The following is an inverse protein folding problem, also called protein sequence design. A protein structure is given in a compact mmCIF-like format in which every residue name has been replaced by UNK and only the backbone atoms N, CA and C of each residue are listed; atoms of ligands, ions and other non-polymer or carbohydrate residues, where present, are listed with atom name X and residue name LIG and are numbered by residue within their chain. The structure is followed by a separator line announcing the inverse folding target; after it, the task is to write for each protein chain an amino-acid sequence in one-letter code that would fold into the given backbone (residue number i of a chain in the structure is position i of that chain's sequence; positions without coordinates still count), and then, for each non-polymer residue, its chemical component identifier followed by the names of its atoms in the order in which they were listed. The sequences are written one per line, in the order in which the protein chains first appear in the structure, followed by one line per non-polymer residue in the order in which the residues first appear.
data_IF_313235824305
#
_entry.id   IF_313235824305
#
_cell.length_a   1.000
_cell.length_b   1.000
_cell.length_c   1.000
_cell.angle_alpha   90.00
_cell.angle_beta   90.00
_cell.angle_gamma   90.00
#
_symmetry.space_group_name_H-M   'P 1'
#
loop_
_entity.id
_entity.type
_entity.pdbx_description
1 polymer ?
#
# COMPACT_ATOMS: atom_id res chain seq x y z
N UNK A 1 6.65 -15.49 -2.81
CA UNK A 1 4.73 -15.18 -2.46
C UNK A 1 4.37 -16.14 -2.55
N UNK A 2 3.30 -16.47 -2.01
CA UNK A 2 2.22 -17.76 -1.99
C UNK A 2 1.13 -17.13 -2.32
N UNK A 3 0.23 -18.08 -2.91
CA UNK A 3 -0.99 -17.75 -3.23
C UNK A 3 -1.14 -17.95 -1.87
N UNK A 4 -2.55 -16.75 -1.23
CA UNK A 4 -2.49 -16.93 -0.08
C UNK A 4 -4.66 -17.76 0.30
N UNK A 5 -4.24 -18.50 0.67
CA UNK A 5 -5.79 -19.52 1.24
C UNK A 5 -5.91 -18.46 2.35
N UNK A 6 -6.32 -17.46 2.54
CA UNK A 6 -6.72 -16.50 3.98
C UNK A 6 -8.03 -15.90 3.95
N UNK A 7 -9.31 -16.95 4.17
CA UNK A 7 -10.13 -16.92 4.35
C UNK A 7 -11.06 -15.18 4.60
N UNK A 8 -10.28 -14.60 5.73
CA UNK A 8 -10.72 -13.92 6.12
C UNK A 8 -10.17 -12.31 5.08
N UNK A 9 -8.93 -12.92 4.37
CA UNK A 9 -8.53 -11.72 3.57
C UNK A 9 -8.97 -11.68 2.26
N UNK A 10 -9.81 -12.46 1.89
CA UNK A 10 -10.54 -13.18 0.67
C UNK A 10 -12.02 -12.51 0.66
N UNK A 11 -12.27 -12.59 2.40
CA UNK A 11 -14.39 -12.22 2.23
C UNK A 11 -13.93 -10.75 2.10
N UNK A 12 -12.86 -10.07 3.09
CA UNK A 12 -12.90 -8.92 2.99
C UNK A 12 -12.72 -8.03 1.76
N UNK A 13 -11.22 -8.49 0.78
CA UNK A 13 -11.67 -7.93 -0.19
C UNK A 13 -12.52 -7.94 -1.34
N UNK A 14 -13.21 -9.21 -1.43
CA UNK A 14 -14.00 -9.38 -2.42
C UNK A 14 -15.56 -8.33 -1.89
N UNK A 15 -15.85 -8.06 -0.46
CA UNK A 15 -16.46 -7.02 -0.09
C UNK A 15 -16.66 -5.39 -0.40
N UNK A 16 -15.01 -5.60 -0.17
CA UNK A 16 -14.50 -4.36 -0.89
C UNK A 16 -14.84 -3.84 -2.39
N UNK A 17 -14.12 -4.63 -2.91
CA UNK A 17 -14.63 -5.07 -4.58
C UNK A 17 -15.78 -4.69 -5.16
N UNK A 18 -16.77 -5.23 -4.53
CA UNK A 18 -17.98 -5.48 -4.68
C UNK A 18 -18.83 -4.10 -4.55
N UNK A 19 -18.62 -3.77 -3.24
CA UNK A 19 -19.05 -2.50 -2.86
C UNK A 19 -18.73 -1.11 -3.62
N UNK A 20 -17.47 -0.97 -4.18
CA UNK A 20 -16.91 0.12 -5.33
C UNK A 20 -17.18 -0.32 -6.68
N UNK A 21 -17.22 -1.46 -7.36
CA UNK A 21 -17.40 -1.83 -8.21
C UNK A 21 -16.08 -1.95 -9.00
N UNK A 22 -15.08 -2.70 -8.50
CA UNK A 22 -13.50 -2.77 -8.58
C UNK A 22 -13.18 -4.08 -9.01
N UNK A 23 -12.65 -4.38 -10.02
CA UNK A 23 -12.13 -5.97 -9.97
C UNK A 23 -11.48 -6.48 -9.11
N UNK A 24 -11.58 -7.80 -8.88
CA UNK A 24 -11.20 -8.49 -7.30
C UNK A 24 -9.40 -8.65 -8.01
N UNK A 25 -8.43 -7.97 -7.25
CA UNK A 25 -6.92 -8.63 -7.22
C UNK A 25 -6.78 -10.23 -6.92
N UNK A 26 -5.86 -10.95 -7.53
CA UNK A 26 -4.91 -11.77 -6.74
C UNK A 26 -4.72 -11.21 -5.65
N UNK A 27 -4.91 -12.61 -3.90
CA UNK A 27 -4.12 -12.19 -3.65
C UNK A 27 -2.97 -13.10 -2.94
N UNK A 28 -2.16 -12.44 -2.43
CA UNK A 28 -0.82 -13.00 -2.16
C UNK A 28 -0.28 -12.71 -0.68
N UNK A 29 0.89 -13.29 -0.11
CA UNK A 29 0.94 -13.21 1.05
C UNK A 29 3.01 -13.59 1.18
N UNK A 30 3.09 -12.08 1.91
CA UNK A 30 5.11 -12.80 2.25
C UNK A 30 4.84 -13.16 3.59
N UNK A 31 5.93 -14.42 3.99
CA UNK A 31 6.11 -14.17 5.12
C UNK A 31 6.96 -13.73 5.88
N UNK A 32 6.60 -12.85 6.42
CA UNK A 32 6.79 -11.91 7.85
C UNK A 32 6.40 -11.25 8.46
N UNK A 33 6.79 -11.08 10.17
CA UNK A 33 6.33 -10.56 10.70
C UNK A 33 6.19 -9.17 10.75
N UNK A 34 6.44 -7.85 9.77
CA UNK A 34 6.39 -6.78 9.57
C UNK A 34 4.69 -6.62 8.80
N UNK A 35 4.36 -5.27 8.88
CA UNK A 35 2.83 -4.90 9.00
C UNK A 35 2.61 -3.96 8.03
N UNK A 36 2.80 -4.89 6.95
CA UNK A 36 2.70 -4.12 5.52
C UNK A 36 1.85 -4.55 4.11
N UNK A 37 1.52 -3.41 3.24
CA UNK A 37 0.85 -4.50 2.45
C UNK A 37 1.17 -3.39 1.30
N UNK A 38 1.32 -4.16 -0.03
CA UNK A 38 1.38 -3.24 -1.62
C UNK A 38 0.18 -3.94 -3.00
N UNK A 39 0.15 -3.50 -3.40
CA UNK A 39 -0.57 -3.39 -4.91
C UNK A 39 0.38 -3.46 -5.95
N UNK A 40 0.36 -4.68 -6.51
CA UNK A 40 1.31 -4.39 -8.04
C UNK A 40 0.40 -4.88 -9.48
N UNK A 41 0.94 -4.84 -10.23
CA UNK A 41 0.52 -5.41 -11.44
C UNK A 41 -0.03 -4.37 -12.38
N UNK A 42 -1.36 -4.96 -13.09
CA UNK A 42 -1.71 -4.10 -14.56
C UNK A 42 -3.26 -4.30 -14.14
N UNK A 43 -3.89 -2.96 -14.99
CA UNK A 43 -5.75 -3.05 -14.60
C UNK A 43 -6.02 -4.62 -15.10
N UNK A 44 -5.48 -5.51 -15.47
CA UNK A 44 -6.01 -6.40 -15.84
C UNK A 44 -5.43 -8.14 -15.47
N UNK A 45 -4.32 -7.20 -14.38
CA UNK A 45 -3.37 -8.46 -13.72
C UNK A 45 -3.21 -7.85 -12.79
N UNK A 46 -3.79 -7.35 -11.42
CA UNK A 46 -4.00 -6.74 -10.31
C UNK A 46 -3.89 -7.83 -9.05
N UNK A 47 -2.56 -7.62 -8.31
CA UNK A 47 -2.06 -8.15 -7.34
C UNK A 47 -2.15 -7.41 -6.04
N UNK A 48 -2.62 -8.05 -4.64
CA UNK A 48 -2.75 -7.49 -3.81
C UNK A 48 -1.78 -8.24 -2.96
N UNK A 49 -0.86 -7.82 -2.75
CA UNK A 49 0.19 -8.29 -1.31
C UNK A 49 -0.01 -7.66 -0.18
N UNK A 50 -0.02 -8.79 0.58
CA UNK A 50 -0.27 -8.73 2.05
C UNK A 50 0.81 -9.46 2.98
N UNK A 51 1.28 -8.67 4.02
CA UNK A 51 2.07 -9.39 4.89
C UNK A 51 1.72 -10.59 6.06
N UNK A 52 1.96 -11.39 6.43
CA UNK A 52 1.47 -12.19 7.26
C UNK A 52 1.70 -11.51 8.72
N UNK A 53 1.87 -11.01 8.52
CA UNK A 53 2.59 -9.52 9.91
C UNK A 53 1.16 -8.77 10.05
N UNK A 54 0.52 -8.29 8.75
CA UNK A 54 -0.96 -7.28 8.72
C UNK A 54 -1.60 -8.77 8.97
N UNK A 55 -1.95 -9.69 8.42
CA UNK A 55 -2.82 -10.66 8.61
C UNK A 55 -2.83 -11.39 9.94
N UNK A 56 -2.22 -11.54 10.77
CA UNK A 56 -2.27 -11.61 12.29
C UNK A 56 -2.58 -10.79 13.27
N UNK A 57 -1.70 -9.40 13.15
CA UNK A 57 -1.77 -8.24 14.35
C UNK A 57 -2.76 -7.21 13.76
N UNK A 58 -3.99 -7.34 12.55
CA UNK A 58 -4.71 -6.21 12.45
C UNK A 58 -5.59 -6.61 12.98
N UNK A 59 -6.53 -6.03 13.51
CA UNK A 59 -8.08 -6.07 13.30
C UNK A 59 -8.87 -6.16 12.56
N UNK A 60 -10.04 -6.37 11.97
CA UNK A 60 -10.97 -6.62 10.94
C UNK A 60 -11.24 -4.86 10.46
N UNK A 61 -10.97 -3.97 11.20
CA UNK A 61 -11.40 -2.54 10.64
C UNK A 61 -9.78 -2.07 10.30
N UNK A 62 -8.66 -2.27 10.97
CA UNK A 62 -7.52 -2.20 10.45
C UNK A 62 -7.21 -2.45 9.02
N UNK A 63 -7.63 -4.01 9.10
CA UNK A 63 -7.20 -4.73 7.86
C UNK A 63 -7.96 -4.10 7.21
N UNK A 64 -9.52 -3.82 6.79
CA UNK A 64 -10.23 -3.11 6.18
C UNK A 64 -9.63 -1.58 5.57
N UNK A 65 -8.71 -1.19 6.23
CA UNK A 65 -8.52 0.44 6.07
C UNK A 65 -7.24 -0.01 5.11
N UNK A 66 -6.67 -0.51 5.42
CA UNK A 66 -5.34 -1.32 4.73
C UNK A 66 -5.95 -1.40 3.52
N UNK A 67 -6.16 -2.56 3.28
CA UNK A 67 -7.07 -2.91 2.30
C UNK A 67 -7.68 -1.59 1.18
N UNK A 68 -8.23 -1.25 1.49
CA UNK A 68 -8.95 0.05 1.01
C UNK A 68 -8.22 0.66 0.39
N UNK A 69 -6.85 1.27 1.26
CA UNK A 69 -6.24 2.02 0.68
C UNK A 69 -5.32 1.55 -0.08
N UNK A 70 -5.11 0.29 -0.18
CA UNK A 70 -4.30 -0.30 -1.32
C UNK A 70 -5.01 0.15 -3.07
N UNK A 71 -6.41 -0.24 -2.20
CA UNK A 71 -7.20 -0.47 -4.01
C UNK A 71 -7.45 1.05 -4.46
N UNK A 72 -7.57 1.79 -3.08
CA UNK A 72 -7.92 3.26 -3.76
C UNK A 72 -6.36 3.28 -4.58
N UNK A 73 -5.11 3.36 -4.55
CA UNK A 73 -3.85 3.15 -5.02
C UNK A 73 -3.96 2.86 -6.69
N UNK A 74 -4.38 1.89 -6.49
CA UNK A 74 -4.84 1.12 -8.29
C UNK A 74 -6.06 2.16 -8.80
N UNK A 75 -6.97 2.78 -8.36
CA UNK A 75 -7.95 3.53 -9.20
C UNK A 75 -7.07 5.18 -9.85
N UNK A 76 -6.13 4.89 -9.08
CA UNK A 76 -5.63 6.48 -9.10
C UNK A 76 -3.97 6.27 -9.63
N UNK A 77 -3.78 5.48 -10.65
CA UNK A 77 -2.90 5.51 -11.66
C UNK A 77 -1.69 5.12 -11.27
N UNK A 78 -1.64 4.19 -10.25
CA UNK A 78 0.01 3.56 -9.99
C UNK A 78 0.50 3.05 -10.64
N UNK A 79 -0.10 2.72 -11.54
CA UNK A 79 0.29 1.56 -12.72
C UNK A 79 1.21 2.48 -13.60
N UNK A 80 1.04 3.77 -13.84
CA UNK A 80 2.07 4.40 -14.78
C UNK A 80 3.40 4.89 -13.82
N UNK A 81 3.39 4.98 -12.53
CA UNK A 81 4.73 5.25 -11.87
C UNK A 81 5.75 4.23 -11.81
N UNK A 82 4.52 2.90 -11.98
CA UNK A 82 5.59 1.35 -11.80
C UNK A 82 6.15 1.66 -12.91
N UNK A 83 5.20 1.54 -14.43
CA UNK A 83 5.94 1.46 -15.80
C UNK A 83 7.08 2.62 -15.65
N UNK A 84 6.79 3.55 -15.23
CA UNK A 84 8.08 4.95 -15.32
C UNK A 84 9.24 4.53 -14.60
N UNK A 85 9.41 4.15 -13.42
CA UNK A 85 10.08 3.81 -12.52
C UNK A 85 10.79 2.86 -13.02
N UNK A 86 10.31 1.46 -13.78
CA UNK A 86 10.77 0.19 -14.55
C UNK A 86 11.45 0.64 -15.91
N UNK A 87 11.36 1.51 -16.42
CA UNK A 87 11.48 2.33 -17.65
C UNK A 87 13.00 3.19 -17.35
N UNK A 88 13.28 4.00 -15.90
CA UNK A 88 14.09 4.85 -15.23
C UNK A 88 15.20 4.49 -15.07
N UNK A 89 15.27 2.77 -14.96
CA UNK A 89 16.21 2.09 -15.00
C UNK A 89 16.96 1.91 -15.98
N UNK A 90 16.42 2.09 -17.42
CA UNK A 90 16.93 1.97 -18.62
C UNK A 90 18.21 3.40 -19.00
N UNK A 91 17.92 4.46 -18.14
CA UNK A 91 18.30 6.03 -18.44
C UNK A 91 19.40 6.27 -17.72
N UNK A 92 20.07 5.00 -16.89
CA UNK A 92 21.06 5.70 -15.96
C UNK A 92 20.58 6.67 -14.53
N UNK A 93 21.88 7.68 -14.65
CA UNK A 93 21.68 8.57 -13.66
C UNK A 93 20.29 9.99 -13.38
N UNK A 94 19.77 9.96 -15.24
CA UNK A 94 19.01 10.48 -15.55
C UNK A 94 17.48 10.08 -15.32
N UNK A 95 17.00 9.03 -14.94
CA UNK A 95 16.32 7.95 -14.23
C UNK A 95 15.94 8.12 -12.90
N UNK A 96 17.41 8.61 -12.05
CA UNK A 96 17.26 9.00 -10.15
C UNK A 96 16.45 10.21 -10.11
N UNK A 97 16.50 11.37 -11.12
CA UNK A 97 16.21 12.25 -11.22
C UNK A 97 14.73 12.55 -11.51
N UNK A 98 14.17 11.67 -12.55
CA UNK A 98 12.81 11.37 -13.21
C UNK A 98 12.08 10.84 -11.75
N UNK A 99 12.80 9.92 -11.20
CA UNK A 99 11.88 9.02 -9.96
C UNK A 99 11.62 10.22 -8.99
N UNK A 100 12.71 10.77 -8.38
CA UNK A 100 12.31 11.84 -7.44
C UNK A 100 11.24 12.50 -7.30
N UNK A 101 11.10 13.17 -9.20
CA UNK A 101 10.08 14.34 -9.09
C UNK A 101 8.45 13.12 -9.45
N UNK A 102 8.54 11.74 -10.24
CA UNK A 102 7.57 11.05 -10.10
C UNK A 102 7.20 10.32 -8.69
N UNK A 103 7.65 9.77 -8.17
CA UNK A 103 7.41 9.44 -6.67
C UNK A 103 6.83 10.74 -5.40
N UNK A 104 6.35 11.51 -5.98
CA UNK A 104 5.91 12.83 -5.12
C UNK A 104 5.03 11.90 -3.82
N UNK A 105 5.64 12.31 -2.29
CA UNK A 105 5.14 11.34 -1.41
C UNK A 105 3.87 12.19 -0.92
N UNK A 106 3.36 13.28 -2.02
CA UNK A 106 1.97 13.64 -1.58
C UNK A 106 1.07 12.13 -2.42
N UNK A 107 1.44 11.73 -3.38
CA UNK A 107 0.58 10.30 -3.65
C UNK A 107 0.31 9.64 -2.48
N UNK A 108 1.07 9.35 -1.79
CA UNK A 108 0.82 8.48 -0.65
C UNK A 108 0.28 8.74 0.92
N UNK A 109 0.29 10.04 0.28
CA UNK A 109 -1.11 10.60 1.27
C UNK A 109 -1.77 11.20 0.87
N UNK A 110 -2.49 10.90 -0.46
CA UNK A 110 -3.73 10.91 -1.29
C UNK A 110 -4.09 9.70 -1.24
N UNK A 111 -3.50 9.02 -1.32
CA UNK A 111 -3.81 7.10 -0.99
C UNK A 111 -4.30 7.01 0.25
N UNK A 112 -3.90 7.56 1.80
CA UNK A 112 -4.62 7.47 3.21
C UNK A 112 -5.64 8.43 2.85
N UNK A 113 -5.56 8.98 2.15
CA UNK A 113 -7.26 9.70 1.97
C UNK A 113 -8.31 9.00 1.70
N UNK A 114 -7.46 8.73 0.17
CA UNK A 114 -8.52 8.18 -0.54
C UNK A 114 -9.29 6.67 0.16
N UNK A 115 -8.27 5.88 0.54
CA UNK A 115 -8.33 4.98 1.60
C UNK A 115 -9.50 5.08 2.52
N UNK A 116 -9.34 5.81 3.12
CA UNK A 116 -10.32 6.71 4.38
C UNK A 116 -11.49 6.99 3.61
N UNK A 117 -11.27 7.80 2.37
CA UNK A 117 -12.65 8.44 2.08
C UNK A 117 -13.58 6.56 1.68
N UNK A 118 -13.23 5.67 1.44
CA UNK A 118 -13.61 3.95 0.84
C UNK A 118 -14.16 3.43 1.82
N UNK A 119 -13.19 3.16 3.11
CA UNK A 119 -14.07 2.82 4.51
C UNK A 119 -14.65 3.69 5.49
N UNK A 120 -14.46 4.94 4.99
CA UNK A 120 -15.23 5.87 6.27
C UNK A 120 -14.77 5.94 7.47
N UNK A 121 -13.49 5.19 7.92
CA UNK A 121 -13.66 4.90 9.29
C UNK A 121 -11.92 5.29 9.19
N UNK A 122 -11.55 6.99 9.28
CA UNK A 122 -10.01 7.16 9.55
C UNK A 122 -8.70 6.50 10.80
N UNK A 123 -9.71 6.46 11.79
CA UNK A 123 -8.84 5.95 13.31
C UNK A 123 -8.25 4.25 12.74
N UNK A 124 -8.72 3.75 11.86
CA UNK A 124 -8.57 2.16 11.68
C UNK A 124 -7.21 2.16 11.07
N UNK A 125 -6.83 3.11 9.55
CA UNK A 125 -5.99 3.31 9.14
C UNK A 125 -4.95 3.66 10.34
N UNK A 126 -4.98 4.96 10.58
CA UNK A 126 -4.44 5.65 11.46
C UNK A 126 -3.28 4.19 12.90
N UNK A 127 -4.55 3.71 13.07
CA UNK A 127 -4.08 2.41 14.05
C UNK A 127 -2.88 1.50 13.37
N UNK A 128 -3.57 0.87 12.15
CA UNK A 128 -2.77 -0.30 11.15
C UNK A 128 -1.23 0.80 10.86
N UNK A 129 -1.13 2.39 10.41
CA UNK A 129 0.09 2.19 10.63
C UNK A 129 1.27 2.53 11.70
N UNK A 130 0.43 3.16 12.71
CA UNK A 130 0.91 2.71 14.32
C UNK A 130 1.66 1.13 14.71
N UNK A 131 0.55 0.61 14.20
CA UNK A 131 0.94 -0.89 14.62
C UNK A 131 2.27 -1.41 13.90
N UNK A 132 2.20 -1.08 12.24
CA UNK A 132 3.17 -1.10 11.48
C UNK A 132 4.30 -0.11 11.92
N UNK A 133 4.56 0.68 12.24
CA UNK A 133 5.69 1.61 13.23
C UNK A 133 6.41 1.52 13.99
N UNK A 134 5.62 0.63 14.91
CA UNK A 134 5.87 -0.47 16.61
C UNK A 134 6.54 -1.59 15.91
N UNK A 135 6.07 -1.99 14.69
CA UNK A 135 6.87 -3.80 14.39
C UNK A 135 8.38 -3.77 13.67
N UNK A 136 7.99 -5.13 12.89
CA UNK A 136 9.29 -5.25 12.49
C UNK A 136 8.96 -4.32 10.84
N UNK A 137 9.94 -3.62 10.18
CA UNK A 137 9.97 -3.14 9.09
C UNK A 137 10.06 -4.56 8.09
N UNK A 138 10.02 -3.89 6.41
CA UNK A 138 10.30 -5.19 5.41
C UNK A 138 11.53 -4.74 4.77
N UNK A 139 12.61 -5.28 4.47
CA UNK A 139 13.40 -4.87 3.68
C UNK A 139 13.29 -4.90 2.46
N UNK A 140 12.92 -3.61 1.67
CA UNK A 140 11.91 -3.41 0.50
C UNK A 140 13.47 -3.19 -0.38
N UNK A 141 13.38 -3.50 -1.58
CA UNK A 141 14.02 -3.10 -2.66
C UNK A 141 13.68 -1.68 -2.98
N UNK A 142 14.68 -1.03 -3.08
CA UNK A 142 14.51 1.04 -3.32
C UNK A 142 13.69 0.69 -5.00
N UNK A 143 13.24 0.04 -5.11
CA UNK A 143 12.15 -0.32 -6.64
C UNK A 143 11.10 -0.34 -6.34
N UNK A 144 10.68 -1.07 -5.75
CA UNK A 144 9.32 -1.49 -4.90
C UNK A 144 8.95 -0.45 -3.76
N UNK A 145 9.83 -0.16 -3.44
CA UNK A 145 9.51 0.35 -1.61
C UNK A 145 8.61 1.70 -1.98
N UNK A 146 7.84 2.19 -2.98
CA UNK A 146 6.96 3.37 -3.15
C UNK A 146 5.47 2.41 -3.52
N UNK A 147 5.11 0.73 -3.59
CA UNK A 147 4.32 0.69 -3.14
C UNK A 147 3.66 0.11 -2.39
N UNK A 148 4.93 -0.28 -1.20
CA UNK A 148 4.54 -0.50 -0.36
C UNK A 148 3.89 0.54 0.85
N UNK A 149 2.47 0.20 1.74
CA UNK A 149 1.93 1.04 2.71
C UNK A 149 3.10 1.87 3.21
N UNK A 150 4.03 1.37 3.93
CA UNK A 150 4.86 2.02 5.19
C UNK A 150 6.06 1.88 4.28
N UNK A 151 6.36 1.54 3.52
CA UNK A 151 7.83 1.71 2.42
C UNK A 151 9.11 2.01 3.59
N UNK A 152 10.25 2.21 2.92
CA UNK A 152 11.32 2.23 3.80
C UNK A 152 11.48 3.66 4.22
N UNK A 153 11.75 3.98 5.26
CA UNK A 153 12.30 4.70 6.13
C UNK A 153 13.61 6.12 5.23
N UNK A 154 14.21 5.47 4.59
CA UNK A 154 15.07 6.56 4.01
C UNK A 154 15.09 6.92 2.79
N UNK A 155 14.00 6.96 1.90
CA UNK A 155 14.20 7.43 0.98
C UNK A 155 13.22 8.90 0.73
N UNK A 156 13.05 9.60 1.71
CA UNK A 156 13.43 10.90 1.18
C UNK A 156 12.09 11.47 0.74
N UNK A 157 11.43 10.35 -0.16
CA UNK A 157 10.64 10.56 -1.12
C UNK A 157 9.04 10.22 -0.46
N UNK A 158 9.05 9.55 0.71
CA UNK A 158 7.45 9.40 1.21
C UNK A 158 7.65 10.53 2.80
N UNK A 159 6.54 10.89 3.26
CA UNK A 159 5.99 11.64 4.14
C UNK A 159 6.26 10.69 5.24
N UNK A 160 7.00 11.15 6.39
CA UNK A 160 7.60 10.59 7.52
C UNK A 160 5.60 10.16 8.09
N UNK A 161 6.16 8.14 8.53
CA UNK A 161 5.04 7.74 8.96
C UNK A 161 4.29 8.52 10.44
N UNK A 162 4.77 9.39 10.83
CA UNK A 162 4.05 10.35 12.13
C UNK A 162 3.21 11.41 11.09
N UNK A 163 3.48 12.10 10.71
CA UNK A 163 2.88 13.38 9.60
C UNK A 163 1.66 12.08 8.75
N UNK A 164 1.88 11.59 8.39
CA UNK A 164 0.69 10.56 7.67
C UNK A 164 -0.35 9.89 8.91
N UNK A 165 0.14 9.22 9.67
CA UNK A 165 -1.17 9.38 11.04
C UNK A 165 -1.59 10.15 11.62
N UNK A 166 -0.47 11.91 12.32
CA UNK A 166 -1.55 12.42 12.74
C UNK A 166 -2.43 13.33 11.92
N UNK A 167 -2.23 13.62 10.27
CA UNK A 167 -3.36 13.96 9.75
C UNK A 167 -4.46 12.52 9.59
N UNK A 168 -4.65 11.73 9.59
CA UNK A 168 -5.34 10.53 9.66
C UNK A 168 -6.32 10.98 11.25
N UNK A 169 -5.31 11.31 12.05
CA UNK A 169 -6.36 12.00 13.80
C UNK A 169 -7.12 12.98 13.05
N UNK A 170 -6.46 13.91 12.27
CA UNK A 170 -7.50 15.27 12.26
C UNK A 170 -8.26 15.14 11.29
N UNK A 171 -8.83 13.99 10.48
CA UNK A 171 -9.77 13.86 9.91
C UNK A 171 -10.99 13.30 10.84
#
# INVERSE_FOLDING_TARGET
LEEALHPRAESLVESICASFGISEPQLYTVDTDAIDAAVVGRADATRLVITRGALEKLDRLELEAVVGRELSLFGNGIHAATVMVSVSKAVGPLGSMIRGRLLDGRQLARADIDGVQLTRYPPALAKALEKARAGAAVDHDPMSCHLWMVGPARAGVQPLLVERIDTLREL
#
